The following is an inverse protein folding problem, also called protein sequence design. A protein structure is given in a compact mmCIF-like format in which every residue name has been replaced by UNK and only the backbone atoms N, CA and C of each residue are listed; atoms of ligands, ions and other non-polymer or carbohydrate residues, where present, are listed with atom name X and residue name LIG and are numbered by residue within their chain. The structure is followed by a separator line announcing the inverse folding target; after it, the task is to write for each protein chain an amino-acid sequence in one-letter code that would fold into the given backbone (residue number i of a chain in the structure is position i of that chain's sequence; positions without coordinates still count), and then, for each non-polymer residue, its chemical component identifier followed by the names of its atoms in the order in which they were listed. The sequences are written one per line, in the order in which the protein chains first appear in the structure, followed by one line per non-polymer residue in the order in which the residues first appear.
data_IF_349397479374
#
_entry.id   IF_349397479374
#
_cell.length_a   1.000
_cell.length_b   1.000
_cell.length_c   1.000
_cell.angle_alpha   90.00
_cell.angle_beta   90.00
_cell.angle_gamma   90.00
#
_symmetry.space_group_name_H-M   'P 1'
#
loop_
_entity.id
_entity.type
_entity.pdbx_description
1 polymer ?
#
# COMPACT_ATOMS: atom_id res chain seq x y z
N UNK A 1 -6.68 13.21 23.38
CA UNK A 1 -6.97 11.85 22.93
C UNK A 1 -7.13 12.00 21.43
N UNK A 2 -6.87 11.12 20.24
CA UNK A 2 -6.95 10.82 18.95
C UNK A 2 -8.02 9.86 18.89
N UNK A 3 -9.00 10.48 17.74
CA UNK A 3 -9.82 9.19 16.98
C UNK A 3 -9.70 9.76 15.43
N UNK A 4 -9.28 8.46 15.23
CA UNK A 4 -9.08 8.30 13.99
C UNK A 4 -9.79 7.70 12.94
N UNK A 5 -10.64 8.00 12.11
CA UNK A 5 -11.64 7.56 11.16
C UNK A 5 -11.35 7.88 9.77
N UNK A 6 -11.39 6.75 8.98
CA UNK A 6 -11.51 6.81 7.45
C UNK A 6 -12.69 6.93 6.38
N UNK A 7 -12.42 7.45 5.90
CA UNK A 7 -13.59 7.98 5.60
C UNK A 7 -13.30 7.84 3.62
N UNK A 8 -14.08 7.44 3.08
CA UNK A 8 -13.66 6.63 1.60
C UNK A 8 -14.69 7.65 0.54
N UNK A 9 -15.77 8.27 1.23
CA UNK A 9 -16.66 8.88 0.57
C UNK A 9 -17.39 10.26 1.29
N UNK A 10 -17.83 11.20 0.71
CA UNK A 10 -18.74 11.81 2.14
C UNK A 10 -20.32 11.43 1.74
N UNK A 11 -19.96 11.47 3.25
CA UNK A 11 -21.59 10.96 3.77
C UNK A 11 -22.16 11.61 4.68
N UNK A 12 -23.70 13.02 4.08
CA UNK A 12 -24.37 13.73 5.13
C UNK A 12 -24.05 13.31 6.11
N UNK A 13 -25.23 11.66 6.23
CA UNK A 13 -25.05 10.72 7.71
C UNK A 13 -23.96 11.01 8.59
N UNK A 14 -22.58 11.03 8.05
CA UNK A 14 -21.54 11.07 9.00
C UNK A 14 -21.60 12.24 9.39
N UNK A 15 -21.99 13.27 8.37
CA UNK A 15 -22.33 14.61 9.48
C UNK A 15 -22.28 15.14 10.71
N UNK A 16 -23.36 14.44 10.89
CA UNK A 16 -24.32 14.61 12.20
C UNK A 16 -23.94 13.59 13.01
N UNK A 17 -23.41 11.96 12.81
CA UNK A 17 -22.82 11.18 13.64
C UNK A 17 -21.70 11.57 14.25
N UNK A 18 -20.74 12.18 13.77
CA UNK A 18 -19.39 12.39 14.53
C UNK A 18 -19.42 13.57 15.55
N UNK A 19 -19.94 14.84 15.87
CA UNK A 19 -20.14 15.26 17.06
C UNK A 19 -20.43 14.61 18.19
N UNK A 20 -21.40 13.57 18.01
CA UNK A 20 -21.79 12.50 18.65
C UNK A 20 -20.69 11.45 19.17
N UNK A 21 -20.58 11.24 18.50
CA UNK A 21 -19.08 10.02 18.82
C UNK A 21 -17.58 11.37 19.33
N UNK A 22 -17.37 12.71 19.18
CA UNK A 22 -16.69 13.18 19.69
C UNK A 22 -16.72 13.70 21.50
N UNK A 23 -17.97 13.76 21.55
CA UNK A 23 -18.74 14.37 22.73
C UNK A 23 -19.20 13.43 23.75
N UNK A 24 -19.33 12.11 23.07
CA UNK A 24 -19.29 11.06 24.00
C UNK A 24 -18.18 10.63 24.34
N UNK A 25 -16.86 10.21 23.60
CA UNK A 25 -15.34 10.23 23.95
C UNK A 25 -14.72 11.48 25.04
N UNK A 26 -15.43 12.62 24.63
CA UNK A 26 -14.85 13.08 25.50
C UNK A 26 -15.27 13.15 27.00
N UNK A 27 -17.05 12.55 27.32
CA UNK A 27 -17.21 12.16 28.60
C UNK A 27 -16.97 11.27 29.04
N UNK A 28 -16.83 9.74 28.22
CA UNK A 28 -16.27 9.13 28.76
C UNK A 28 -14.74 9.00 29.29
N UNK A 29 -13.87 9.77 28.51
CA UNK A 29 -12.57 9.67 29.25
C UNK A 29 -12.16 10.81 29.57
N UNK A 30 -12.89 12.15 29.72
CA UNK A 30 -12.37 13.07 30.58
C UNK A 30 -11.00 13.37 30.12
N UNK A 31 -11.25 13.52 28.58
CA UNK A 31 -9.82 14.13 28.33
C UNK A 31 -10.16 15.07 26.73
N UNK A 32 -9.19 16.30 26.28
CA UNK A 32 -9.25 16.75 25.14
C UNK A 32 -9.63 15.95 23.91
N UNK A 33 -10.32 16.13 23.00
CA UNK A 33 -10.29 14.98 22.14
C UNK A 33 -10.32 15.94 20.66
N UNK A 34 -9.77 15.27 20.05
CA UNK A 34 -9.41 15.72 18.49
C UNK A 34 -10.16 14.50 17.69
N UNK A 35 -10.42 14.80 16.74
CA UNK A 35 -11.07 13.22 15.08
C UNK A 35 -10.28 14.08 14.52
N UNK A 36 -9.15 12.81 13.85
CA UNK A 36 -8.61 12.94 12.57
C UNK A 36 -9.37 12.10 12.00
N UNK A 37 -9.60 12.31 10.59
CA UNK A 37 -10.39 11.49 9.47
C UNK A 37 -8.73 11.54 8.45
N UNK A 38 -9.32 10.34 7.77
CA UNK A 38 -8.09 9.89 6.75
C UNK A 38 -8.79 9.90 5.15
N UNK A 39 -8.87 10.82 4.11
CA UNK A 39 -9.40 10.81 3.02
C UNK A 39 -8.65 10.21 2.01
N UNK A 40 -9.47 9.79 0.80
CA UNK A 40 -9.20 9.01 -0.55
C UNK A 40 -8.35 10.30 -1.18
N UNK A 41 -9.49 11.46 -0.89
CA UNK A 41 -9.16 12.54 -1.87
C UNK A 41 -9.14 14.18 -1.40
N UNK A 42 -8.73 15.16 -2.04
CA UNK A 42 -8.83 16.46 -0.78
C UNK A 42 -10.27 16.85 -1.18
N UNK A 43 -11.04 16.19 -1.91
CA UNK A 43 -12.53 17.00 -2.07
C UNK A 43 -13.05 16.83 -1.17
N UNK A 44 -13.03 15.66 -0.72
CA UNK A 44 -13.92 15.00 0.85
C UNK A 44 -13.08 15.27 1.79
N UNK A 45 -11.24 15.36 2.04
CA UNK A 45 -11.20 16.03 3.27
C UNK A 45 -11.17 17.24 2.85
N UNK A 46 -11.39 18.18 2.04
CA UNK A 46 -12.02 20.16 2.13
C UNK A 46 -13.05 20.23 2.66
N UNK A 47 -14.18 19.12 2.78
CA UNK A 47 -15.64 19.14 3.04
C UNK A 47 -15.61 19.19 4.61
N UNK A 48 -14.73 17.91 5.33
CA UNK A 48 -14.50 17.97 6.82
C UNK A 48 -14.11 19.34 7.16
N UNK A 49 -12.81 19.39 6.54
CA UNK A 49 -11.80 20.58 7.42
C UNK A 49 -12.68 22.11 7.26
N UNK A 50 -13.95 22.17 6.61
CA UNK A 50 -15.41 23.10 6.74
C UNK A 50 -15.65 22.79 8.81
N UNK A 51 -15.34 22.53 9.20
CA UNK A 51 -16.16 21.88 10.60
C UNK A 51 -17.48 21.35 10.64
N UNK A 52 -17.98 21.07 11.50
CA UNK A 52 -19.06 20.79 11.70
C UNK A 52 -20.08 21.82 13.14
N UNK A 53 -21.01 22.47 12.27
CA UNK A 53 -21.80 23.82 12.36
C UNK A 53 -22.76 23.08 13.08
N UNK A 54 -22.57 23.21 15.00
CA UNK A 54 -24.04 22.68 15.38
C UNK A 54 -25.17 23.67 15.75
N UNK A 55 -24.59 25.06 15.86
CA UNK A 55 -25.24 25.95 15.95
C UNK A 55 -24.18 27.52 15.75
N UNK A 56 -25.16 28.65 16.26
CA UNK A 56 -24.69 29.73 15.94
C UNK A 56 -23.32 29.69 17.00
N UNK A 57 -22.18 30.24 16.58
CA UNK A 57 -21.12 30.49 17.32
C UNK A 57 -19.79 29.02 18.43
N UNK A 58 -20.97 27.53 17.38
CA UNK A 58 -20.93 26.62 17.79
C UNK A 58 -20.40 25.27 16.33
N UNK A 59 -18.68 25.37 16.53
CA UNK A 59 -18.31 24.74 15.70
C UNK A 59 -17.65 23.31 16.10
N UNK A 60 -17.37 22.40 15.36
CA UNK A 60 -16.81 21.36 16.02
C UNK A 60 -15.82 21.29 15.13
N UNK A 61 -14.29 21.94 15.55
CA UNK A 61 -13.56 21.18 14.65
C UNK A 61 -12.89 20.06 14.16
N UNK A 62 -12.83 19.67 12.50
CA UNK A 62 -11.94 18.01 12.66
C UNK A 62 -11.26 18.20 11.64
N UNK A 63 -10.33 17.66 12.03
CA UNK A 63 -8.55 17.38 11.37
C UNK A 63 -9.31 16.28 9.93
N UNK A 64 -8.62 16.71 8.63
CA UNK A 64 -8.91 16.09 7.88
C UNK A 64 -7.44 16.02 7.04
N UNK A 65 -6.93 14.93 7.04
CA UNK A 65 -5.37 14.61 5.38
C UNK A 65 -6.80 13.82 4.47
N UNK A 66 -6.21 14.39 3.44
CA UNK A 66 -6.12 14.16 1.82
C UNK A 66 -4.75 13.67 1.13
N UNK A 67 -4.85 13.16 -0.14
CA UNK A 67 -3.73 13.26 -0.82
C UNK A 67 -2.77 13.81 -0.60
N UNK A 68 -3.14 15.16 -0.83
CA UNK A 68 -2.10 16.17 -0.91
C UNK A 68 -1.26 16.89 0.57
N UNK A 69 -1.97 16.00 1.47
CA UNK A 69 -1.22 16.48 2.85
C UNK A 69 -0.29 15.62 3.05
N UNK A 70 0.11 14.49 1.78
CA UNK A 70 1.27 13.43 2.17
C UNK A 70 2.34 14.09 1.49
N UNK A 71 3.53 14.29 1.26
CA UNK A 71 4.91 14.28 0.61
C UNK A 71 4.60 13.93 -0.44
N UNK A 72 4.88 14.42 -1.19
CA UNK A 72 5.11 13.57 -2.64
C UNK A 72 6.20 12.95 -3.10
N UNK A 73 7.44 13.64 -2.06
CA UNK A 73 8.72 12.81 -2.40
C UNK A 73 9.59 12.33 -0.79
N UNK A 74 8.39 11.88 0.33
CA UNK A 74 8.86 11.47 1.81
C UNK A 74 10.59 11.35 1.78
N UNK A 75 11.32 11.94 2.97
CA UNK A 75 12.49 11.95 3.01
C UNK A 75 12.25 10.59 3.75
N UNK A 76 12.96 9.06 3.56
CA UNK A 76 12.95 7.79 3.84
C UNK A 76 13.51 7.94 5.27
N UNK A 77 14.65 8.84 6.01
CA UNK A 77 15.38 8.99 7.30
C UNK A 77 14.39 9.40 7.92
N UNK A 78 13.22 10.11 7.48
CA UNK A 78 12.35 10.75 8.29
C UNK A 78 11.07 9.90 8.60
N UNK A 79 11.34 8.82 8.34
CA UNK A 79 10.23 7.51 8.75
C UNK A 79 10.10 7.42 9.83
N UNK A 80 9.26 8.00 10.85
CA UNK A 80 9.11 7.23 12.52
C UNK A 80 8.42 6.11 12.61
N UNK A 81 8.19 5.13 11.65
CA UNK A 81 7.90 3.92 12.34
C UNK A 81 7.41 3.09 10.95
N UNK A 82 7.41 1.63 11.11
CA UNK A 82 6.67 1.13 9.77
C UNK A 82 5.73 1.15 9.18
N UNK A 83 4.64 1.83 10.05
CA UNK A 83 3.31 2.21 9.76
C UNK A 83 3.37 3.10 9.03
N UNK A 84 4.22 3.96 9.25
CA UNK A 84 4.11 5.74 8.71
C UNK A 84 4.58 5.17 7.40
N UNK A 85 5.31 4.39 6.71
CA UNK A 85 6.21 3.93 5.69
C UNK A 85 5.08 3.02 4.76
N UNK A 86 4.11 2.32 5.87
CA UNK A 86 2.62 2.25 4.79
C UNK A 86 1.29 3.41 4.63
N UNK A 87 1.38 4.11 4.95
CA UNK A 87 0.70 5.16 4.58
C UNK A 87 1.34 5.87 3.93
N UNK A 88 2.48 6.23 3.38
CA UNK A 88 3.33 7.00 2.73
C UNK A 88 3.63 5.86 1.22
N UNK A 89 3.49 5.07 1.14
CA UNK A 89 3.44 3.71 0.04
C UNK A 89 2.27 3.99 -0.33
N UNK A 90 0.80 4.32 0.39
CA UNK A 90 -0.46 4.06 0.19
C UNK A 90 -0.91 5.28 -0.50
N UNK A 91 -0.34 6.38 -0.10
CA UNK A 91 -1.12 7.85 -0.26
C UNK A 91 0.16 8.20 -1.16
N UNK A 92 0.68 8.65 -0.84
CA UNK A 92 2.74 9.19 -1.89
C UNK A 92 2.83 8.43 -3.23
N UNK A 93 3.33 9.15 -3.80
CA UNK A 93 4.28 8.52 -5.04
C UNK A 93 5.47 7.43 -4.78
N UNK A 94 5.11 6.01 -5.68
CA UNK A 94 5.98 4.80 -5.28
C UNK A 94 7.76 6.27 -5.51
N UNK A 95 8.61 5.32 -4.71
CA UNK A 95 9.68 5.77 -4.58
C UNK A 95 10.38 4.77 -5.69
N UNK A 96 11.24 5.33 -6.50
CA UNK A 96 12.11 4.54 -7.17
C UNK A 96 13.88 4.98 -7.33
N UNK A 97 14.42 4.11 -7.88
CA UNK A 97 15.85 4.02 -7.97
C UNK A 97 16.70 4.27 -6.63
N UNK A 98 17.73 4.85 -6.61
CA UNK A 98 18.24 5.86 -5.12
C UNK A 98 17.56 5.90 -3.93
N UNK A 99 16.36 6.42 -4.40
CA UNK A 99 15.35 6.40 -3.69
C UNK A 99 14.53 5.38 -2.88
N UNK A 100 13.88 4.58 -3.54
CA UNK A 100 13.22 3.10 -3.46
C UNK A 100 14.68 2.10 -2.73
N UNK A 101 15.92 2.33 -2.56
CA UNK A 101 16.74 1.70 -1.81
C UNK A 101 17.03 2.23 0.06
N UNK A 102 16.99 3.23 -0.22
CA UNK A 102 16.59 4.47 1.05
C UNK A 102 15.46 3.92 1.47
N UNK A 103 14.73 4.18 1.16
CA UNK A 103 12.73 3.61 1.70
C UNK A 103 13.01 2.46 1.69
N UNK A 104 13.24 1.35 1.39
CA UNK A 104 13.52 -0.18 1.38
C UNK A 104 14.27 -0.69 2.47
N UNK A 105 15.86 -0.25 2.77
CA UNK A 105 16.61 -0.23 3.78
C UNK A 105 16.02 0.74 5.43
N UNK A 106 15.49 1.59 5.14
CA UNK A 106 14.49 2.60 6.63
C UNK A 106 13.56 1.69 6.98
N UNK A 107 13.05 0.94 5.67
CA UNK A 107 11.53 0.29 6.25
C UNK A 107 11.86 -0.85 6.80
N UNK A 108 13.14 -2.10 6.22
CA UNK A 108 13.39 -3.45 7.17
C UNK A 108 14.29 -2.40 8.80
N UNK A 109 14.95 -1.57 8.67
CA UNK A 109 15.50 -1.08 9.94
C UNK A 109 14.45 -0.73 10.91
N UNK A 110 13.16 -0.43 10.79
CA UNK A 110 11.73 -0.11 11.31
C UNK A 110 11.15 -1.55 11.87
N UNK A 111 10.70 -2.59 10.71
CA UNK A 111 10.31 -4.09 10.49
C UNK A 111 11.17 -4.66 11.55
N UNK A 112 12.36 -4.38 11.85
CA UNK A 112 13.26 -4.77 12.79
C UNK A 112 12.72 -4.80 14.20
N UNK A 113 12.09 -3.62 14.55
CA UNK A 113 12.00 -2.87 15.83
C UNK A 113 10.94 -3.38 16.42
N UNK A 114 10.01 -3.82 15.78
CA UNK A 114 8.74 -4.58 16.58
C UNK A 114 7.99 -5.85 15.98
N UNK A 115 7.00 -6.14 16.71
CA UNK A 115 6.65 -8.19 17.03
C UNK A 115 6.49 -8.07 15.40
N UNK A 116 7.09 -9.72 15.29
CA UNK A 116 7.41 -10.29 14.09
C UNK A 116 5.59 -10.39 12.85
N UNK A 117 4.72 -10.76 14.34
CA UNK A 117 3.50 -10.98 13.60
C UNK A 117 3.17 -9.49 12.70
N UNK A 118 3.05 -8.31 13.50
CA UNK A 118 3.05 -7.10 12.87
C UNK A 118 3.68 -6.49 11.78
N UNK A 119 5.40 -6.80 11.78
CA UNK A 119 5.97 -6.65 10.49
C UNK A 119 5.55 -7.61 9.66
N UNK A 120 5.11 -8.45 9.71
CA UNK A 120 4.14 -9.74 8.47
C UNK A 120 3.11 -8.83 8.04
N UNK A 121 2.37 -8.18 8.61
CA UNK A 121 0.87 -7.53 8.27
C UNK A 121 1.45 -6.38 7.51
N UNK A 122 2.17 -5.67 8.17
CA UNK A 122 2.90 -4.30 6.93
C UNK A 122 3.83 -4.58 5.96
N UNK A 123 4.24 -5.88 6.19
CA UNK A 123 4.89 -6.90 4.68
C UNK A 123 3.75 -6.81 3.79
N UNK A 124 2.59 -7.34 4.05
CA UNK A 124 1.78 -7.72 2.71
C UNK A 124 1.20 -6.65 2.53
N UNK A 125 0.74 -5.50 3.67
CA UNK A 125 0.43 -4.30 2.91
C UNK A 125 1.20 -3.53 1.98
N UNK A 126 2.24 -3.35 2.19
CA UNK A 126 3.38 -2.95 1.29
C UNK A 126 3.41 -3.81 -0.15
N UNK A 127 3.26 -5.23 -0.09
CA UNK A 127 3.52 -5.93 -1.23
C UNK A 127 2.08 -5.68 -2.10
N UNK A 128 0.98 -5.37 -1.72
CA UNK A 128 -0.23 -5.13 -2.47
C UNK A 128 -0.21 -3.65 -2.76
N UNK A 129 0.47 -2.80 -2.13
CA UNK A 129 0.73 -1.61 -2.31
C UNK A 129 1.66 -1.43 -3.71
N UNK A 130 2.93 -1.57 -3.32
CA UNK A 130 4.17 -1.58 -4.32
C UNK A 130 3.88 -2.28 -5.29
N UNK A 131 4.51 -1.74 -6.26
CA UNK A 131 4.56 -2.16 -7.96
C UNK A 131 6.25 -2.15 -8.21
N UNK A 132 6.23 -2.96 -9.35
CA UNK A 132 8.16 -3.24 -9.75
C UNK A 132 8.72 -3.45 -9.19
N UNK A 133 9.50 -2.26 -9.30
CA UNK A 133 11.01 -2.13 -8.46
C UNK A 133 10.46 -2.37 -6.71
N UNK A 134 10.25 -1.34 -6.36
CA UNK A 134 9.81 -1.32 -4.45
C UNK A 134 9.64 -2.71 -4.17
N UNK A 135 8.87 -3.14 -5.09
CA UNK A 135 8.28 -4.78 -4.38
C UNK A 135 9.34 -5.94 -4.50
N UNK A 136 10.42 -5.23 -5.19
CA UNK A 136 10.70 -6.38 -5.52
C UNK A 136 12.27 -6.40 -4.54
N UNK A 137 12.39 -5.14 -4.33
CA UNK A 137 13.75 -4.96 -3.55
C UNK A 137 13.22 -5.34 -2.22
N UNK A 138 11.82 -4.91 -1.76
CA UNK A 138 11.29 -5.77 0.30
C UNK A 138 11.42 -7.15 -0.52
N UNK A 139 10.98 -8.02 -1.50
CA UNK A 139 10.85 -9.46 -1.35
C UNK A 139 13.05 -10.05 -1.14
N UNK A 140 13.52 -9.27 -2.27
CA UNK A 140 15.14 -9.82 -2.21
C UNK A 140 15.30 -9.59 -0.64
N UNK A 141 15.34 -8.29 -0.19
CA UNK A 141 15.56 -8.16 1.35
C UNK A 141 15.03 -9.23 2.40
N UNK A 142 13.31 -9.75 2.00
CA UNK A 142 12.62 -10.42 2.76
C UNK A 142 13.62 -12.40 2.35
N UNK A 143 13.94 -12.71 1.34
CA UNK A 143 14.98 -13.40 0.66
C UNK A 143 16.43 -13.84 1.89
N UNK A 144 16.79 -12.80 2.50
CA UNK A 144 17.99 -12.87 3.36
C UNK A 144 17.95 -13.72 4.70
N UNK A 145 17.08 -13.94 4.64
CA UNK A 145 16.60 -15.00 5.98
C UNK A 145 16.99 -14.72 7.67
N UNK A 146 17.91 -13.24 7.13
CA UNK A 146 18.46 -13.01 8.76
C UNK A 146 17.81 -12.35 9.43
N UNK A 147 16.72 -11.83 8.88
CA UNK A 147 15.86 -11.05 9.95
C UNK A 147 14.92 -11.59 11.39
N UNK A 148 14.49 -10.91 12.56
CA UNK A 148 13.58 -11.29 13.36
C UNK A 148 12.50 -11.45 13.26
N UNK A 149 11.57 -11.02 11.93
CA UNK A 149 10.72 -11.07 11.75
C UNK A 149 9.73 -12.15 10.78
N UNK A 150 11.16 -13.03 10.12
CA UNK A 150 10.91 -13.84 9.11
C UNK A 150 10.06 -15.51 9.88
N UNK A 151 9.07 -15.52 9.18
CA UNK A 151 8.54 -16.74 9.84
C UNK A 151 7.87 -17.43 8.13
N UNK A 152 7.02 -18.37 8.64
CA UNK A 152 6.25 -19.24 7.46
C UNK A 152 5.11 -18.35 7.02
N UNK A 153 5.07 -17.72 7.50
CA UNK A 153 3.41 -16.46 6.88
C UNK A 153 4.27 -15.42 5.79
N UNK A 154 5.74 -14.94 6.41
CA UNK A 154 6.48 -14.29 5.71
C UNK A 154 6.94 -14.62 3.74
N UNK A 155 7.19 -16.47 4.34
CA UNK A 155 7.32 -17.21 3.67
C UNK A 155 6.51 -17.17 2.34
N UNK A 156 5.58 -17.58 2.86
CA UNK A 156 4.11 -17.41 2.41
C UNK A 156 3.72 -15.95 1.15
N UNK A 157 4.18 -15.19 1.99
CA UNK A 157 4.13 -13.78 1.08
C UNK A 157 5.08 -13.97 -0.14
N UNK A 158 6.30 -14.33 -0.10
CA UNK A 158 6.99 -14.58 -1.13
C UNK A 158 6.51 -15.24 -2.03
N UNK A 159 6.23 -16.56 -1.87
CA UNK A 159 5.56 -17.18 -3.11
C UNK A 159 4.37 -16.55 -3.58
N UNK A 160 3.60 -15.53 -3.06
CA UNK A 160 2.87 -15.06 -3.53
C UNK A 160 3.48 -13.95 -4.37
N UNK A 161 4.49 -13.35 -4.12
CA UNK A 161 4.64 -11.83 -4.69
C UNK A 161 5.15 -12.73 -6.02
N UNK A 162 5.73 -13.81 -5.89
CA UNK A 162 6.65 -14.81 -7.34
C UNK A 162 5.39 -14.99 -8.19
N UNK A 163 4.29 -15.47 -7.61
CA UNK A 163 3.36 -15.41 -8.60
C UNK A 163 2.67 -14.66 -9.39
N UNK A 164 2.64 -13.19 -8.60
CA UNK A 164 1.98 -12.28 -8.77
C UNK A 164 3.01 -11.34 -9.89
N UNK A 165 4.39 -11.81 -9.80
CA UNK A 165 5.30 -11.34 -10.47
C UNK A 165 4.87 -11.93 -12.18
N UNK A 166 5.22 -13.50 -12.39
CA UNK A 166 5.59 -13.85 -12.79
C UNK A 166 3.94 -14.10 -13.95
N UNK A 167 2.94 -13.56 -13.12
CA UNK A 167 1.67 -13.16 -14.03
C UNK A 167 1.81 -11.63 -14.78
N UNK A 168 2.44 -11.04 -14.08
CA UNK A 168 2.24 -9.56 -14.87
C UNK A 168 3.70 -9.60 -15.26
N UNK A 169 4.40 -10.54 -16.12
CA UNK A 169 5.23 -10.69 -16.85
C UNK A 169 4.98 -11.09 -17.89
N UNK A 170 4.06 -12.18 -17.84
CA UNK A 170 3.50 -13.14 -18.69
C UNK A 170 2.65 -12.27 -19.16
N UNK A 171 1.70 -11.42 -18.96
CA UNK A 171 0.85 -10.58 -19.55
C UNK A 171 1.53 -9.64 -20.43
N UNK A 172 2.45 -9.09 -19.27
CA UNK A 172 2.83 -7.67 -20.31
C UNK A 172 4.00 -8.34 -21.80
N UNK A 173 4.57 -9.68 -21.47
CA UNK A 173 5.15 -10.05 -22.83
C UNK A 173 3.84 -10.43 -23.79
N UNK A 174 2.86 -11.45 -23.39
CA UNK A 174 1.99 -11.27 -24.63
C UNK A 174 1.32 -10.18 -25.13
N UNK A 175 0.77 -9.22 -24.36
CA UNK A 175 0.28 -7.98 -24.83
C UNK A 175 1.39 -7.37 -25.73
N UNK A 176 2.93 -7.47 -25.65
CA UNK A 176 3.53 -7.08 -26.42
C UNK A 176 3.89 -7.64 -27.90
N UNK A 177 3.47 -8.49 -27.66
CA UNK A 177 3.42 -9.64 -29.26
C UNK A 177 2.46 -9.24 -30.44
N UNK A 178 2.53 -9.11 -31.13
CA UNK A 178 1.35 -8.95 -32.67
C UNK A 178 -0.05 -9.51 -32.59
N UNK A 179 0.14 -10.48 -32.05
CA UNK A 179 -0.87 -11.22 -31.74
C UNK A 179 -2.08 -10.75 -30.68
N UNK A 180 -1.40 -10.12 -29.29
CA UNK A 180 -2.33 -9.76 -28.40
C UNK A 180 -2.57 -10.70 -27.72
N UNK A 181 -2.93 -10.19 -26.05
CA UNK A 181 -3.80 -11.23 -25.44
C UNK A 181 -5.12 -11.25 -25.37
N UNK A 182 -5.71 -12.27 -25.79
CA UNK A 182 -7.36 -12.21 -25.17
C UNK A 182 -7.70 -12.37 -23.73
N UNK A 183 -9.03 -12.18 -23.40
CA UNK A 183 -9.35 -11.47 -22.64
C UNK A 183 -9.83 -12.93 -21.50
N UNK A 184 -9.89 -14.17 -22.14
CA UNK A 184 -10.23 -15.48 -21.86
C UNK A 184 -8.56 -15.59 -21.57
N UNK A 185 -7.69 -15.32 -21.93
CA UNK A 185 -6.51 -15.84 -21.58
C UNK A 185 -5.68 -15.10 -20.86
N UNK A 186 -6.32 -13.78 -20.93
CA UNK A 186 -5.73 -12.79 -19.29
C UNK A 186 -6.53 -13.19 -18.39
N UNK A 187 -7.13 -13.66 -17.89
CA UNK A 187 -8.50 -14.14 -17.07
C UNK A 187 -7.96 -15.15 -16.33
N UNK A 188 -7.43 -15.95 -17.69
CA UNK A 188 -6.59 -17.82 -17.10
C UNK A 188 -5.68 -17.33 -16.64
N UNK A 189 -4.18 -16.38 -16.87
CA UNK A 189 -3.56 -16.32 -16.55
C UNK A 189 -3.39 -15.52 -15.40
N UNK A 190 -4.29 -14.40 -14.86
CA UNK A 190 -4.64 -13.35 -13.66
C UNK A 190 -5.44 -14.69 -12.67
N UNK A 191 -6.01 -15.79 -12.86
CA UNK A 191 -6.69 -16.94 -12.01
C UNK A 191 -5.21 -17.72 -11.31
N UNK A 192 -4.43 -17.86 -12.06
CA UNK A 192 -3.30 -19.44 -12.33
C UNK A 192 -2.30 -19.33 -10.44
N UNK A 193 -2.68 -19.49 -9.81
CA UNK A 193 -2.10 -19.68 -8.66
C UNK A 193 -0.62 -20.51 -8.60
N UNK A 194 -0.25 -21.40 -9.22
CA UNK A 194 0.64 -22.21 -10.18
C UNK A 194 2.07 -21.62 -10.61
N UNK A 195 2.70 -21.53 -9.61
CA UNK A 195 4.12 -20.39 -10.50
C UNK A 195 5.07 -21.45 -11.04
N UNK A 196 4.96 -23.18 -11.21
CA UNK A 196 5.65 -23.55 -12.18
C UNK A 196 4.56 -23.50 -13.17
N UNK A 197 3.53 -23.72 -13.34
CA UNK A 197 2.66 -23.17 -14.53
C UNK A 197 2.77 -22.14 -15.12
N UNK A 198 2.91 -21.13 -14.49
CA UNK A 198 3.16 -19.87 -15.13
C UNK A 198 4.96 -19.72 -15.54
N UNK A 199 5.44 -20.53 -14.54
CA UNK A 199 7.21 -20.46 -14.98
C UNK A 199 7.15 -21.25 -16.89
N UNK A 200 6.16 -22.16 -16.96
CA UNK A 200 6.19 -22.75 -18.38
C UNK A 200 5.56 -22.29 -19.29
N UNK A 201 4.66 -21.03 -18.85
CA UNK A 201 3.93 -20.87 -20.22
C UNK A 201 5.10 -19.55 -20.79
N UNK A 202 5.94 -18.72 -19.47
CA UNK A 202 6.60 -18.19 -19.68
C UNK A 202 7.88 -18.55 -20.62
N UNK A 203 8.62 -19.71 -20.09
CA UNK A 203 9.40 -19.88 -21.46
C UNK A 203 8.67 -20.92 -22.66
N UNK A 204 8.01 -21.31 -22.92
CA UNK A 204 6.91 -21.25 -23.84
C UNK A 204 6.67 -20.16 -24.96
N UNK A 205 6.59 -18.80 -23.69
CA UNK A 205 6.38 -17.63 -24.88
C UNK A 205 7.76 -17.31 -25.24
N UNK A 206 8.74 -17.71 -24.69
CA UNK A 206 10.07 -17.35 -24.67
C UNK A 206 10.50 -18.03 -26.13
N UNK A 207 10.42 -19.12 -26.65
CA UNK A 207 10.88 -20.11 -27.60
C UNK A 207 10.27 -19.94 -28.36
N UNK A 208 8.92 -19.49 -28.74
CA UNK A 208 8.26 -18.83 -29.58
C UNK A 208 8.59 -17.75 -30.76
N UNK A 209 9.55 -16.89 -30.07
CA UNK A 209 10.69 -15.63 -30.20
C UNK A 209 12.13 -16.12 -30.05
N UNK A 210 12.57 -16.21 -31.34
CA UNK A 210 14.08 -16.84 -31.74
C UNK A 210 14.99 -15.47 -31.22
N UNK A 211 15.58 -15.73 -30.15
CA UNK A 211 16.67 -15.32 -29.75
C UNK A 211 17.86 -14.52 -30.45
N UNK A 212 17.18 -13.55 -31.15
CA UNK A 212 17.74 -12.43 -31.99
C UNK A 212 17.73 -11.21 -31.50
N UNK A 213 18.63 -11.02 -30.31
CA UNK A 213 18.41 -9.36 -30.24
C UNK A 213 17.86 -9.64 -28.57
N UNK A 214 18.10 -10.09 -27.98
CA UNK A 214 18.26 -9.93 -26.82
C UNK A 214 19.43 -9.19 -25.71
N UNK A 215 20.46 -9.24 -26.43
CA UNK A 215 21.62 -8.11 -25.93
C UNK A 215 21.83 -7.17 -26.39
N UNK A 216 21.33 -6.54 -27.67
CA UNK A 216 21.59 -5.52 -28.70
C UNK A 216 20.66 -4.34 -28.54
#
# INVERSE_FOLDING_TARGET
MVIVEVQNEWKNEKHYRLPGYMTRAFEDHRLPIELLLVCPDDTVARKYRKGIRLGPDNTITVHSVGMSDFPEDPDADLLPTAAAAVVIAAFGKAPNGRKAELFISTLDHRLGTIEPGRAADYIKSLLTILEDEPARMLEELMRTQTRPYHSEYSDSLLEQGEVRYARRALVRYLESTPTGLTHEQRQQIERCADLRMLDSWLDKAYQQQSGEGLFE
#
